data_IF_722743159641
#
_entry.id   IF_722743159641
#
_cell.length_a   1.000
_cell.length_b   1.000
_cell.length_c   1.000
_cell.angle_alpha   90.00
_cell.angle_beta   90.00
_cell.angle_gamma   90.00
#
_symmetry.space_group_name_H-M   'P 1'
#
loop_
_entity.id
_entity.type
_entity.pdbx_description
1 polymer ?
#
# COMPACT_ATOMS: atom_id res chain seq x y z
N UNK A 1 -3.78 -14.02 -26.05
CA UNK A 1 -4.35 -13.18 -27.00
C UNK A 1 -3.03 -12.23 -27.61
N UNK A 2 -3.07 -12.66 -28.92
CA UNK A 2 -2.32 -11.35 -29.66
C UNK A 2 -2.43 -9.76 -29.24
N UNK A 3 -1.01 -9.17 -29.44
CA UNK A 3 -1.13 -7.59 -29.31
C UNK A 3 -2.24 -6.75 -29.83
N UNK A 4 -2.40 -6.99 -30.82
CA UNK A 4 -3.15 -6.81 -31.65
C UNK A 4 -4.51 -6.44 -31.12
N UNK A 5 -5.59 -7.80 -30.58
CA UNK A 5 -6.79 -7.93 -30.05
C UNK A 5 -6.74 -7.22 -29.16
N UNK A 6 -5.76 -7.34 -28.37
CA UNK A 6 -5.86 -6.29 -26.99
C UNK A 6 -6.04 -5.03 -27.16
N UNK A 7 -5.06 -4.53 -27.86
CA UNK A 7 -5.65 -3.39 -28.46
C UNK A 7 -7.05 -2.79 -29.06
N UNK A 8 -7.73 -3.82 -29.82
CA UNK A 8 -8.86 -4.18 -30.11
C UNK A 8 -10.04 -3.68 -29.03
N UNK A 9 -9.55 -4.77 -27.92
CA UNK A 9 -10.58 -4.80 -26.91
C UNK A 9 -10.37 -3.25 -26.45
N UNK A 10 -9.58 -2.82 -25.98
CA UNK A 10 -9.63 -1.64 -24.83
C UNK A 10 -10.08 -0.20 -26.14
N UNK A 11 -10.40 -0.39 -27.40
CA UNK A 11 -10.79 0.09 -28.26
C UNK A 11 -9.63 0.76 -29.03
N UNK A 12 -8.57 0.54 -29.30
CA UNK A 12 -7.27 0.92 -29.73
C UNK A 12 -7.07 0.66 -31.12
N UNK A 13 -6.57 1.17 -32.34
CA UNK A 13 -6.52 0.30 -33.77
C UNK A 13 -5.30 -0.27 -33.22
N UNK A 14 -5.06 -1.42 -34.40
CA UNK A 14 -4.54 -2.47 -34.15
C UNK A 14 -2.69 -2.07 -34.71
N UNK A 15 -2.71 -1.26 -35.35
CA UNK A 15 -1.74 -0.58 -35.54
C UNK A 15 -0.86 0.29 -34.82
N UNK A 16 -1.88 0.97 -34.03
CA UNK A 16 -0.96 2.23 -32.74
C UNK A 16 -0.64 1.77 -31.20
N UNK A 17 0.61 2.25 -31.30
CA UNK A 17 1.15 2.38 -29.97
C UNK A 17 0.70 3.32 -28.47
N UNK A 18 0.14 2.85 -28.40
CA UNK A 18 -1.00 3.70 -27.07
C UNK A 18 0.23 3.67 -25.88
N UNK A 19 0.13 4.68 -25.43
CA UNK A 19 0.85 5.14 -23.92
C UNK A 19 0.45 4.16 -22.98
N UNK A 20 0.90 3.96 -21.82
CA UNK A 20 0.41 3.56 -20.56
C UNK A 20 -0.32 4.02 -19.70
N UNK A 21 -0.66 5.59 -19.70
CA UNK A 21 -1.40 6.59 -19.53
C UNK A 21 -2.84 6.04 -20.06
N UNK A 22 -2.61 5.90 -21.72
CA UNK A 22 -3.90 6.02 -22.30
C UNK A 22 -4.49 4.51 -22.22
N UNK A 23 -3.78 3.14 -22.19
CA UNK A 23 -4.14 2.41 -21.83
C UNK A 23 -4.74 2.17 -20.36
N UNK A 24 -4.06 3.02 -19.57
CA UNK A 24 -4.38 2.71 -18.26
C UNK A 24 -6.22 3.28 -18.29
N UNK A 25 -6.31 4.87 -19.06
CA UNK A 25 -7.53 5.42 -19.15
C UNK A 25 -8.61 4.46 -20.07
N UNK A 26 -8.10 3.78 -20.92
CA UNK A 26 -8.94 3.10 -21.59
C UNK A 26 -9.37 1.69 -20.80
N UNK A 27 -8.29 0.96 -19.96
CA UNK A 27 -8.82 -0.19 -19.23
C UNK A 27 -10.10 0.55 -17.98
N UNK A 28 -9.83 1.74 -17.62
CA UNK A 28 -10.81 2.33 -16.53
C UNK A 28 -12.32 2.02 -17.13
N UNK A 29 -12.22 2.90 -18.51
CA UNK A 29 -13.23 2.96 -19.45
C UNK A 29 -13.90 1.79 -19.09
N UNK A 30 -13.51 0.92 -19.84
CA UNK A 30 -13.94 -0.42 -20.01
C UNK A 30 -14.40 -1.30 -19.47
N UNK A 31 -13.56 -1.27 -18.00
CA UNK A 31 -13.84 -2.05 -16.33
C UNK A 31 -15.62 -1.41 -16.04
N UNK A 32 -15.31 -0.08 -16.35
CA UNK A 32 -16.94 0.02 -15.49
C UNK A 32 -17.68 -0.01 -16.84
N UNK A 33 -17.87 -0.14 -18.21
CA UNK A 33 -18.85 -0.18 -18.37
C UNK A 33 -19.07 -1.70 -18.82
N UNK A 34 -18.16 -2.35 -18.33
CA UNK A 34 -18.38 -4.06 -17.67
C UNK A 34 -18.46 -4.84 -16.60
N UNK A 35 -18.42 -3.80 -15.54
CA UNK A 35 -18.30 -4.50 -14.23
C UNK A 35 -20.06 -5.23 -13.61
N UNK A 36 -19.81 -6.28 -13.37
CA UNK A 36 -20.85 -7.00 -12.96
C UNK A 36 -21.79 -6.64 -11.56
N UNK A 37 -21.22 -5.58 -11.07
CA UNK A 37 -22.54 -4.83 -10.60
C UNK A 37 -23.90 -3.98 -11.14
N UNK A 38 -23.60 -3.60 -12.25
CA UNK A 38 -23.98 -2.57 -13.11
C UNK A 38 -25.45 -3.39 -13.92
N UNK A 39 -24.73 -5.15 -14.09
CA UNK A 39 -25.81 -6.05 -14.75
C UNK A 39 -26.48 -6.89 -14.19
N UNK A 40 -28.07 -6.69 -14.34
CA UNK A 40 -29.00 -8.14 -13.54
C UNK A 40 -28.32 -9.07 -13.88
N UNK A 41 -28.66 -10.03 -12.63
CA UNK A 41 -28.30 -11.31 -12.76
C UNK A 41 -28.11 -12.39 -13.70
N UNK A 42 -29.41 -12.01 -14.34
CA UNK A 42 -28.92 -13.19 -15.70
C UNK A 42 -28.03 -12.42 -17.05
N UNK A 43 -27.10 -11.39 -17.22
CA UNK A 43 -26.62 -10.75 -17.44
C UNK A 43 -25.18 -10.94 -17.09
N UNK A 44 -25.44 -10.95 -15.90
CA UNK A 44 -23.32 -10.66 -14.63
C UNK A 44 -22.40 -11.81 -15.25
N UNK A 45 -22.70 -13.54 -15.59
CA UNK A 45 -22.18 -13.94 -16.58
C UNK A 45 -21.14 -13.69 -17.61
N UNK A 46 -22.04 -12.64 -18.85
CA UNK A 46 -21.64 -12.15 -19.79
C UNK A 46 -20.38 -11.03 -19.22
N UNK A 47 -21.32 -10.22 -18.14
CA UNK A 47 -20.52 -8.97 -17.85
C UNK A 47 -19.12 -9.68 -17.60
N UNK A 48 -18.78 -10.51 -16.79
CA UNK A 48 -17.47 -11.17 -15.54
C UNK A 48 -16.40 -11.39 -17.08
N UNK A 49 -17.18 -12.44 -17.86
CA UNK A 49 -16.71 -12.83 -19.40
C UNK A 49 -15.96 -11.62 -19.91
N UNK A 50 -16.71 -10.28 -20.35
CA UNK A 50 -16.18 -9.34 -21.12
C UNK A 50 -15.14 -8.44 -19.70
N UNK A 51 -15.59 -8.60 -18.86
CA UNK A 51 -14.19 -8.19 -17.57
C UNK A 51 -13.04 -8.45 -17.89
N UNK A 52 -12.90 -9.92 -17.52
CA UNK A 52 -11.84 -10.29 -17.73
C UNK A 52 -10.87 -10.70 -18.93
N UNK A 53 -11.81 -10.90 -20.01
CA UNK A 53 -11.37 -10.78 -21.22
C UNK A 53 -10.65 -8.97 -21.44
N UNK A 54 -11.16 -8.26 -20.83
CA UNK A 54 -10.88 -6.72 -20.92
C UNK A 54 -8.92 -6.68 -19.78
N UNK A 55 -9.41 -7.04 -18.98
CA UNK A 55 -8.00 -8.00 -17.65
C UNK A 55 -6.45 -7.96 -18.82
N UNK A 56 -6.99 -9.63 -19.21
CA UNK A 56 -6.07 -10.39 -19.89
C UNK A 56 -5.72 -8.95 -20.87
N UNK A 57 -6.27 -8.20 -21.86
CA UNK A 57 -5.65 -7.75 -22.71
C UNK A 57 -4.88 -6.53 -22.09
N UNK A 58 -5.49 -6.07 -21.10
CA UNK A 58 -4.71 -4.90 -20.47
C UNK A 58 -3.55 -5.26 -19.64
N UNK A 59 -3.21 -6.54 -19.34
CA UNK A 59 -1.74 -7.50 -19.09
C UNK A 59 -0.92 -7.13 -20.46
N UNK A 60 -2.17 -8.14 -21.26
CA UNK A 60 -1.03 -8.29 -22.07
C UNK A 60 0.19 -7.08 -22.69
N UNK A 61 -0.45 -6.06 -23.42
CA UNK A 61 -0.55 -4.44 -23.24
C UNK A 61 0.64 -4.10 -22.19
N UNK A 62 0.64 -4.42 -20.96
CA UNK A 62 1.70 -4.10 -19.97
C UNK A 62 2.86 -4.54 -20.55
N UNK A 63 2.63 -5.98 -20.92
CA UNK A 63 4.14 -6.81 -20.50
C UNK A 63 4.91 -6.56 -21.70
N UNK A 64 4.11 -6.04 -22.44
CA UNK A 64 5.00 -5.82 -24.19
C UNK A 64 5.94 -4.49 -23.93
N UNK A 65 5.68 -3.76 -22.92
CA UNK A 65 5.91 -2.33 -22.28
C UNK A 65 7.45 -2.26 -21.56
N UNK A 66 8.41 -3.42 -21.51
CA UNK A 66 9.31 -3.76 -20.89
C UNK A 66 9.30 -3.57 -19.33
N UNK A 67 8.26 -3.46 -18.79
CA UNK A 67 8.08 -3.36 -17.43
C UNK A 67 7.50 -4.67 -16.78
N UNK A 68 8.26 -5.43 -16.59
CA UNK A 68 8.51 -6.65 -16.14
C UNK A 68 7.82 -6.84 -14.79
N UNK A 69 6.82 -6.94 -13.90
CA UNK A 69 6.69 -7.82 -12.84
C UNK A 69 6.21 -7.28 -11.98
N UNK A 70 5.34 -5.82 -11.81
CA UNK A 70 4.81 -5.77 -10.65
C UNK A 70 3.45 -5.76 -10.51
N UNK A 71 2.53 -5.44 -11.68
CA UNK A 71 0.98 -5.56 -10.82
C UNK A 71 0.41 -6.79 -11.42
N UNK A 72 0.96 -7.91 -12.40
CA UNK A 72 0.00 -9.05 -12.37
C UNK A 72 0.73 -10.24 -11.34
N UNK A 73 2.07 -10.19 -10.84
CA UNK A 73 2.48 -10.69 -9.96
C UNK A 73 1.92 -10.63 -8.10
N UNK A 74 1.18 -9.19 -8.51
CA UNK A 74 0.72 -8.42 -7.20
C UNK A 74 -0.90 -9.41 -7.38
N UNK A 75 -1.65 -9.50 -8.16
CA UNK A 75 -3.01 -9.61 -8.27
C UNK A 75 -3.19 -11.11 -8.20
N UNK A 76 -2.10 -11.59 -8.67
CA UNK A 76 -2.38 -13.27 -8.59
C UNK A 76 -1.63 -13.78 -7.00
N UNK A 77 -0.61 -13.33 -6.72
CA UNK A 77 -0.15 -13.21 -5.55
C UNK A 77 -1.29 -13.44 -4.20
N UNK A 78 -1.87 -12.02 -4.35
CA UNK A 78 -3.16 -11.80 -3.55
C UNK A 78 -4.21 -12.31 -3.48
N UNK A 79 -4.88 -12.72 -4.81
CA UNK A 79 -5.56 -14.22 -4.49
C UNK A 79 -5.04 -15.47 -4.13
N UNK A 80 -4.04 -15.80 -4.24
CA UNK A 80 -3.79 -17.25 -3.88
C UNK A 80 -2.98 -17.05 -2.39
N UNK A 81 -2.65 -15.95 -2.25
CA UNK A 81 -1.65 -15.98 -0.45
C UNK A 81 -1.64 -15.05 -0.09
N UNK A 82 -2.73 -14.06 -0.83
CA UNK A 82 -2.94 -13.00 0.48
C UNK A 82 -1.69 -11.36 0.30
N UNK A 83 -1.75 -10.67 0.82
CA UNK A 83 -1.13 -9.23 0.81
C UNK A 83 0.16 -9.75 0.93
N UNK A 84 0.99 -9.30 -0.03
CA UNK A 84 2.63 -9.96 0.56
C UNK A 84 2.91 -8.54 1.34
N UNK A 85 3.43 -9.08 2.48
CA UNK A 85 4.21 -7.49 3.67
C UNK A 85 5.52 -7.39 2.92
N UNK A 86 5.49 -6.45 2.14
CA UNK A 86 6.58 -5.94 1.29
C UNK A 86 8.35 -5.44 2.44
N UNK A 87 8.83 -7.12 2.33
CA UNK A 87 10.45 -6.98 2.72
C UNK A 87 10.96 -7.23 1.08
N UNK A 88 11.55 -6.32 1.21
CA UNK A 88 12.74 -6.57 -0.14
C UNK A 88 12.57 -4.69 -0.92
N UNK A 89 13.00 -3.48 -0.02
CA UNK A 89 13.83 -2.71 -0.67
C UNK A 89 14.66 -2.06 -0.01
N UNK A 90 15.63 -1.56 -0.80
CA UNK A 90 16.89 -1.04 -0.16
C UNK A 90 16.86 0.26 -0.14
N UNK A 91 16.26 0.59 1.18
CA UNK A 91 15.38 2.11 1.41
C UNK A 91 16.50 2.05 3.10
N UNK A 92 17.30 3.59 3.50
CA UNK A 92 17.79 3.83 4.40
C UNK A 92 17.18 4.05 5.39
N UNK A 93 17.57 2.83 6.31
CA UNK A 93 16.72 2.59 7.16
C UNK A 93 17.09 3.81 8.76
N UNK A 94 17.85 4.25 8.83
CA UNK A 94 18.11 5.29 9.58
C UNK A 94 17.57 6.82 9.54
N UNK A 95 16.45 7.07 8.32
CA UNK A 95 15.54 8.11 8.08
C UNK A 95 13.96 7.97 8.32
N UNK A 96 13.85 6.95 8.78
CA UNK A 96 12.73 6.56 8.94
C UNK A 96 12.40 5.86 10.90
N UNK A 97 13.83 5.62 11.12
CA UNK A 97 13.42 5.99 12.41
C UNK A 97 13.71 6.92 13.47
N UNK A 98 14.52 7.65 12.81
CA UNK A 98 15.06 8.62 13.84
C UNK A 98 14.10 9.63 14.50
N UNK A 99 12.17 9.70 13.57
CA UNK A 99 11.66 10.79 14.68
C UNK A 99 10.90 10.05 15.37
N UNK A 100 10.82 8.56 15.68
CA UNK A 100 10.01 7.95 16.99
C UNK A 100 11.29 7.65 17.98
N UNK A 101 12.63 7.53 17.94
CA UNK A 101 13.59 7.37 18.33
C UNK A 101 13.46 8.88 19.46
N UNK A 102 13.38 9.94 18.67
CA UNK A 102 13.39 11.27 19.18
C UNK A 102 12.44 11.38 20.09
N UNK A 103 11.14 11.02 19.94
CA UNK A 103 9.79 11.39 20.42
C UNK A 103 10.11 10.27 21.63
N UNK A 104 10.64 9.14 21.95
CA UNK A 104 10.81 8.27 23.15
C UNK A 104 12.08 8.68 24.19
N UNK A 105 13.12 9.50 23.52
CA UNK A 105 13.81 9.77 23.96
C UNK A 105 13.55 10.86 24.81
N UNK A 106 13.04 11.94 23.64
CA UNK A 106 12.87 13.11 24.54
C UNK A 106 11.69 13.18 25.49
N UNK A 107 10.39 12.59 25.95
CA UNK A 107 9.52 12.00 26.61
C UNK A 107 10.35 11.36 28.10
N UNK A 108 11.08 10.79 28.00
CA UNK A 108 11.95 10.52 29.26
C UNK A 108 12.91 11.20 29.97
N UNK A 109 13.38 11.90 29.15
CA UNK A 109 14.68 12.57 29.77
C UNK A 109 14.40 14.11 30.24
N UNK A 110 13.24 14.91 29.40
CA UNK A 110 11.91 16.06 30.33
C UNK A 110 11.36 15.68 31.43
N UNK A 111 10.39 14.52 31.34
CA UNK A 111 10.00 14.37 32.58
C UNK A 111 10.45 13.99 33.47
N UNK A 112 11.54 13.02 33.65
CA UNK A 112 12.19 12.18 34.41
C UNK A 112 12.66 13.56 35.75
N UNK A 113 13.48 14.46 35.40
CA UNK A 113 14.54 15.27 35.87
C UNK A 113 13.78 16.15 36.81
N UNK A 114 12.74 16.84 36.62
CA UNK A 114 11.78 17.48 37.96
C UNK A 114 11.29 16.87 38.51
N UNK A 115 10.79 15.54 38.05
CA UNK A 115 10.09 14.74 39.26
C UNK A 115 10.82 14.43 40.34
N UNK A 116 12.52 14.21 40.02
CA UNK A 116 13.62 13.50 41.01
C UNK A 116 14.00 14.56 41.62
N UNK A 117 13.88 15.90 40.98
CA UNK A 117 14.66 16.98 42.17
C UNK A 117 13.72 17.88 43.04
N UNK A 118 11.87 17.65 42.71
CA UNK A 118 11.07 17.91 43.48
C UNK A 118 11.04 16.62 44.96
N UNK A 119 10.91 15.22 44.54
CA UNK A 119 10.96 14.97 45.25
C UNK A 119 12.06 14.98 46.45
N UNK A 120 13.59 15.04 45.79
CA UNK A 120 14.32 15.44 46.88
C UNK A 120 14.68 16.80 47.64
N UNK A 121 13.63 17.89 46.69
CA UNK A 121 13.41 19.40 48.00
C UNK A 121 12.31 18.91 48.80
N UNK A 122 11.35 18.00 48.15
CA UNK A 122 10.44 17.70 49.94
C UNK A 122 10.87 16.88 50.54
N UNK A 123 11.72 16.05 50.53
CA UNK A 123 12.54 14.97 51.67
C UNK A 123 13.71 15.77 52.19
N UNK A 124 14.30 17.08 51.79
CA UNK A 124 15.06 18.05 52.46
C UNK A 124 14.20 18.92 53.71
N UNK A 125 13.05 19.61 52.84
CA UNK A 125 12.13 19.78 53.65
C UNK A 125 11.30 19.55 54.87
N UNK A 126 10.88 17.99 54.66
CA UNK A 126 9.99 17.60 55.47
C UNK A 126 11.05 16.08 56.13
N UNK A 127 12.11 16.00 56.69
CA UNK A 127 12.79 15.27 57.23
C UNK A 127 11.54 14.03 58.03
N UNK A 128 11.44 13.26 57.73
CA UNK A 128 10.67 12.38 58.11
C UNK A 128 11.71 11.76 59.09
N UNK A 129 11.35 11.95 60.86
CA UNK A 129 11.77 11.39 61.89
C UNK A 129 11.20 10.22 62.24
N UNK A 130 11.89 9.34 62.17
CA UNK A 130 11.68 7.41 62.27
C UNK A 130 11.72 7.82 63.89
N UNK A 131 10.71 6.96 64.45
CA UNK A 131 10.81 6.81 65.54
C UNK A 131 11.61 5.27 66.18
N UNK A 132 11.31 4.47 65.24
CA UNK A 132 11.93 2.95 65.29
C UNK A 132 13.36 2.84 65.00
N UNK A 133 14.36 4.06 64.22
CA UNK A 133 15.42 4.18 63.87
C UNK A 133 16.09 4.96 65.56
N UNK A 134 17.21 3.71 65.95
CA UNK A 134 18.06 4.64 66.94
C UNK A 134 18.71 6.21 66.79
#
# INVERSE_FOLDING_TARGET
MQGDEARLLLGFPPNSRPTPSQIKAAYRKKVWESHPDLFPVHEKRSAESKFKLIAEAYTCLQSGSGREGSYSATYSRVVRTGVPKAHGGRRNRGLIQIPFLLIVLGTVGLGGLNATRAYRKQKEACPSHNPFLP
#
